data_IF_852577560218
#
_entry.id   IF_852577560218
#
_cell.length_a   1.000
_cell.length_b   1.000
_cell.length_c   1.000
_cell.angle_alpha   90.00
_cell.angle_beta   90.00
_cell.angle_gamma   90.00
#
_symmetry.space_group_name_H-M   'P 1'
#
loop_
_entity.id
_entity.type
_entity.pdbx_description
1 polymer ?
#
# COMPACT_ATOMS: atom_id res chain seq x y z
N UNK A 1 -58.45 36.10 -0.31
CA UNK A 1 -56.98 36.12 -0.37
C UNK A 1 -56.70 35.42 0.54
N UNK A 2 -56.02 34.62 0.89
CA UNK A 2 -56.10 33.20 0.06
C UNK A 2 -55.63 32.02 1.45
N UNK A 3 -56.28 30.87 1.48
CA UNK A 3 -56.05 30.14 2.35
C UNK A 3 -54.62 29.14 1.81
N UNK A 4 -53.81 29.08 2.82
CA UNK A 4 -52.39 28.27 2.48
C UNK A 4 -52.53 26.84 2.99
N UNK A 5 -52.84 26.10 2.44
CA UNK A 5 -53.08 24.37 2.34
C UNK A 5 -51.86 23.95 2.87
N UNK A 6 -52.18 23.04 4.25
CA UNK A 6 -51.99 21.78 4.13
C UNK A 6 -50.40 21.47 3.41
N UNK A 7 -49.72 20.39 4.08
CA UNK A 7 -48.80 19.06 3.52
C UNK A 7 -47.42 19.00 4.16
N UNK A 8 -47.98 17.73 5.23
CA UNK A 8 -47.39 16.24 5.61
C UNK A 8 -45.78 16.38 5.64
N UNK A 9 -45.01 16.82 6.79
CA UNK A 9 -44.14 15.97 7.10
C UNK A 9 -43.70 14.63 6.06
N UNK A 10 -42.46 14.72 5.19
CA UNK A 10 -42.16 13.42 4.50
C UNK A 10 -40.55 13.48 5.41
N UNK A 11 -40.85 12.46 6.01
CA UNK A 11 -39.54 11.49 6.70
C UNK A 11 -39.43 11.29 5.38
N UNK A 12 -37.83 12.12 4.53
CA UNK A 12 -36.73 11.12 3.70
C UNK A 12 -36.05 9.93 4.10
N UNK A 13 -36.17 8.78 4.13
CA UNK A 13 -35.69 7.72 5.00
C UNK A 13 -34.47 7.41 3.71
N UNK A 14 -33.18 7.48 4.62
CA UNK A 14 -32.04 7.67 4.15
C UNK A 14 -32.23 6.40 3.93
N UNK A 15 -32.24 5.64 2.55
CA UNK A 15 -32.04 4.49 1.56
C UNK A 15 -30.25 4.46 1.82
N UNK A 16 -30.01 3.40 2.51
CA UNK A 16 -28.93 3.09 2.22
C UNK A 16 -28.49 2.57 1.14
N UNK A 17 -27.50 3.46 0.26
CA UNK A 17 -26.75 2.65 -1.07
C UNK A 17 -25.67 1.88 -0.37
N UNK A 18 -26.31 0.61 -0.66
CA UNK A 18 -25.61 -1.07 -0.73
C UNK A 18 -24.82 -1.25 -2.51
N UNK A 19 -23.86 0.07 -1.89
CA UNK A 19 -23.01 -0.10 -3.71
C UNK A 19 -21.86 0.88 -3.37
N UNK A 20 -21.56 1.25 -2.45
CA UNK A 20 -19.96 2.53 -2.08
C UNK A 20 -18.77 1.25 -1.95
N UNK A 21 -17.74 0.93 -2.47
CA UNK A 21 -16.69 0.46 -1.82
C UNK A 21 -16.60 1.11 -0.35
N UNK A 22 -16.25 0.96 0.58
CA UNK A 22 -15.99 1.14 2.43
C UNK A 22 -14.65 1.69 2.13
N UNK A 23 -14.57 3.08 1.49
CA UNK A 23 -13.34 3.34 2.40
C UNK A 23 -12.95 2.66 3.90
N UNK A 24 -11.46 2.94 3.62
CA UNK A 24 -10.86 2.15 5.06
C UNK A 24 -10.21 3.33 5.49
N UNK A 25 -11.23 4.03 6.84
CA UNK A 25 -10.98 5.31 7.68
C UNK A 25 -9.45 4.10 8.61
N UNK A 26 -8.70 4.68 8.42
CA UNK A 26 -7.40 4.81 9.42
C UNK A 26 -7.51 5.88 10.90
N UNK A 27 -7.29 5.19 11.50
CA UNK A 27 -6.99 6.17 12.84
C UNK A 27 -5.67 6.33 13.30
N UNK A 28 -4.63 7.63 12.59
CA UNK A 28 -3.90 8.08 12.92
C UNK A 28 -3.91 9.55 12.60
N UNK A 29 -2.94 10.25 13.34
CA UNK A 29 -2.54 11.42 13.13
C UNK A 29 -1.36 11.98 12.55
N UNK A 30 -1.21 12.38 11.82
CA UNK A 30 -0.31 13.12 10.54
C UNK A 30 0.50 14.71 11.04
N UNK A 31 2.06 14.36 11.02
CA UNK A 31 2.75 15.61 10.90
C UNK A 31 3.54 16.22 9.61
N UNK A 32 3.64 16.95 9.18
CA UNK A 32 4.79 17.31 8.21
C UNK A 32 5.89 18.55 9.11
N UNK A 33 6.94 17.64 9.04
CA UNK A 33 7.79 18.70 9.71
C UNK A 33 9.03 18.86 8.28
N UNK A 34 10.04 19.76 8.51
CA UNK A 34 10.77 20.24 7.56
C UNK A 34 12.38 20.08 8.23
N UNK A 35 13.40 19.41 7.53
CA UNK A 35 14.60 18.90 8.44
C UNK A 35 15.73 18.72 7.26
N UNK A 36 16.90 19.18 8.03
CA UNK A 36 18.05 18.67 7.49
C UNK A 36 18.18 17.07 7.53
N UNK A 37 18.47 16.13 6.43
CA UNK A 37 18.77 15.39 6.58
C UNK A 37 19.87 14.39 5.53
N UNK A 38 21.32 14.52 5.96
CA UNK A 38 22.66 14.00 5.03
C UNK A 38 22.44 13.36 4.05
N UNK A 39 21.52 12.00 4.31
CA UNK A 39 20.90 10.60 3.31
C UNK A 39 19.51 11.12 2.24
N UNK A 40 19.50 12.68 1.98
CA UNK A 40 18.96 13.02 1.17
C UNK A 40 19.31 13.42 0.32
N UNK A 41 19.23 12.99 -1.45
CA UNK A 41 19.89 13.09 -2.73
C UNK A 41 20.11 14.15 -3.13
N UNK A 42 19.70 15.64 -2.20
CA UNK A 42 19.73 16.84 -3.53
C UNK A 42 19.55 18.10 -2.64
N UNK A 43 18.88 18.11 -1.23
CA UNK A 43 17.99 18.68 -0.95
C UNK A 43 18.75 19.26 0.43
N UNK A 44 18.67 20.83 0.66
CA UNK A 44 19.29 20.80 2.47
C UNK A 44 18.14 20.85 3.15
N UNK A 45 16.88 20.93 2.79
CA UNK A 45 15.55 20.84 3.54
C UNK A 45 14.59 19.67 2.95
N UNK A 46 14.27 19.05 3.71
CA UNK A 46 13.61 17.38 3.28
C UNK A 46 12.12 18.05 4.65
N UNK A 47 10.99 17.42 3.90
CA UNK A 47 10.04 17.08 4.51
C UNK A 47 10.03 15.62 5.60
N UNK A 48 9.60 16.23 6.41
CA UNK A 48 9.65 14.83 7.79
C UNK A 48 8.17 14.44 7.81
N UNK A 49 7.72 13.56 7.60
CA UNK A 49 6.13 12.64 7.57
C UNK A 49 6.26 11.78 8.22
N UNK A 50 5.45 12.00 9.51
CA UNK A 50 5.36 11.56 10.73
C UNK A 50 3.60 10.91 10.83
N UNK A 51 3.72 9.55 10.92
CA UNK A 51 2.28 9.22 11.11
C UNK A 51 2.27 8.67 12.48
N UNK A 52 1.41 8.83 13.45
CA UNK A 52 1.07 8.31 14.94
C UNK A 52 -0.13 7.89 15.14
N UNK A 53 0.36 6.21 15.85
CA UNK A 53 -1.01 5.69 16.04
C UNK A 53 -0.82 5.18 17.27
N UNK A 54 -1.59 4.57 18.08
CA UNK A 54 -1.83 3.80 19.17
C UNK A 54 -1.90 2.25 18.49
N UNK A 55 -2.42 1.61 17.27
CA UNK A 55 -2.30 0.80 16.77
C UNK A 55 -0.93 0.83 16.22
N UNK A 56 0.28 -0.05 17.31
CA UNK A 56 1.95 -0.38 16.39
C UNK A 56 1.15 -1.05 14.68
N UNK A 57 -0.15 -2.24 14.82
CA UNK A 57 0.11 -3.17 13.45
C UNK A 57 -0.43 -1.88 12.30
N UNK A 58 -1.40 -0.70 12.35
CA UNK A 58 -1.34 -0.13 11.66
C UNK A 58 -0.48 0.91 11.36
N UNK A 59 0.57 1.75 11.96
CA UNK A 59 2.04 2.04 12.07
C UNK A 59 3.09 1.19 10.78
N UNK A 60 2.86 0.05 11.20
CA UNK A 60 3.87 -1.42 10.19
C UNK A 60 2.99 -1.50 9.04
N UNK A 61 1.69 -1.44 8.72
CA UNK A 61 0.80 -1.61 7.77
C UNK A 61 1.36 -0.26 7.02
N UNK A 62 1.04 0.73 7.17
CA UNK A 62 1.04 1.91 6.40
C UNK A 62 3.15 1.74 5.93
N UNK A 63 3.56 1.49 6.84
CA UNK A 63 4.80 1.43 5.98
C UNK A 63 5.55 0.35 5.33
N UNK A 64 4.16 -0.91 4.92
CA UNK A 64 4.52 -1.93 4.43
C UNK A 64 3.70 -1.63 2.89
N UNK A 65 2.85 -0.63 3.25
CA UNK A 65 2.05 -0.05 1.85
C UNK A 65 2.70 0.73 1.16
N UNK A 66 4.24 1.57 1.54
CA UNK A 66 4.72 2.39 0.51
C UNK A 66 5.80 1.29 0.08
N UNK A 67 6.12 0.04 0.57
CA UNK A 67 6.98 -1.13 -0.01
C UNK A 67 6.22 -1.44 -1.20
N UNK A 68 4.91 -1.95 -0.89
CA UNK A 68 4.34 -2.36 -1.79
C UNK A 68 4.21 -1.34 -3.12
N UNK A 69 3.83 -0.50 -2.61
CA UNK A 69 3.84 0.59 -3.69
C UNK A 69 4.80 0.80 -4.47
N UNK A 70 5.92 0.57 -4.34
CA UNK A 70 7.40 0.44 -4.92
C UNK A 70 7.61 -1.02 -6.06
N UNK A 71 6.62 -2.11 -6.02
CA UNK A 71 6.39 -3.25 -6.81
C UNK A 71 5.22 -3.00 -7.16
N UNK A 72 4.25 -1.85 -7.83
CA UNK A 72 2.94 -1.12 -8.04
C UNK A 72 1.70 -2.36 -7.36
N UNK A 73 2.35 -2.16 -5.99
CA UNK A 73 0.67 -2.90 -5.76
C UNK A 73 0.14 -2.16 -4.97
N UNK A 74 -1.19 -1.31 -5.37
CA UNK A 74 -1.72 0.00 -4.96
C UNK A 74 -3.21 -1.33 -4.13
N UNK A 75 -3.46 -2.13 -4.27
CA UNK A 75 -4.78 -2.73 -3.55
C UNK A 75 -4.77 -2.59 -1.96
N UNK A 76 -6.06 -1.35 -1.25
CA UNK A 76 -6.17 -1.48 -0.53
C UNK A 76 -5.80 -2.20 0.94
N UNK A 77 -6.05 -3.90 0.69
CA UNK A 77 -5.92 -4.95 1.74
C UNK A 77 -4.66 -5.65 1.31
N UNK A 78 -3.49 -5.01 0.60
CA UNK A 78 -2.86 -6.11 0.08
C UNK A 78 -1.29 -6.14 1.18
N UNK A 79 -1.20 -4.39 2.01
CA UNK A 79 -0.32 -4.41 2.89
C UNK A 79 -1.27 -4.99 4.61
N UNK A 80 -1.90 -4.93 4.42
CA UNK A 80 -2.83 -5.50 5.60
C UNK A 80 -2.47 -7.89 5.71
N UNK A 81 -2.87 -7.76 4.14
CA UNK A 81 -2.77 -9.49 3.91
C UNK A 81 -1.44 -9.88 4.16
N UNK A 82 0.17 -9.07 3.82
CA UNK A 82 1.50 -9.24 3.73
C UNK A 82 1.64 -9.47 5.60
N UNK A 83 1.56 -8.10 6.07
CA UNK A 83 1.47 -8.03 7.54
C UNK A 83 1.27 -9.70 8.17
N UNK A 84 -0.29 -9.96 7.85
CA UNK A 84 -0.88 -11.10 8.78
C UNK A 84 -0.01 -12.21 8.00
N UNK A 85 0.37 -12.27 6.96
CA UNK A 85 1.22 -13.94 5.88
C UNK A 85 2.45 -13.32 7.33
N UNK A 86 3.32 -12.62 7.03
CA UNK A 86 4.14 -12.36 8.37
C UNK A 86 4.24 -12.51 9.81
N UNK A 87 3.18 -11.66 10.21
CA UNK A 87 2.94 -12.41 11.71
C UNK A 87 2.64 -13.82 12.03
N UNK A 88 2.56 -14.79 10.91
CA UNK A 88 1.46 -15.88 11.53
C UNK A 88 2.75 -17.15 10.24
N UNK A 89 3.89 -16.40 10.29
CA UNK A 89 5.24 -17.45 9.79
C UNK A 89 5.23 -18.14 11.08
N UNK A 90 5.80 -19.64 10.74
CA UNK A 90 6.21 -20.73 11.52
C UNK A 90 7.45 -21.00 11.36
N UNK A 91 8.16 -21.48 12.08
CA UNK A 91 9.46 -21.84 11.91
C UNK A 91 9.63 -23.73 11.92
N UNK A 92 9.93 -24.52 10.79
CA UNK A 92 10.13 -25.82 10.85
C UNK A 92 10.96 -25.82 9.86
N UNK A 93 12.27 -27.14 10.08
CA UNK A 93 13.36 -27.32 10.31
C UNK A 93 13.89 -25.97 10.03
N UNK A 94 14.43 -24.76 10.47
CA UNK A 94 15.21 -23.62 10.39
C UNK A 94 14.21 -22.90 8.93
N UNK A 95 12.89 -22.90 8.15
CA UNK A 95 12.19 -22.20 7.55
C UNK A 95 11.22 -21.83 7.89
N UNK A 96 11.52 -20.21 7.72
CA UNK A 96 10.05 -19.41 8.56
C UNK A 96 8.99 -19.76 6.98
N UNK A 97 7.89 -20.44 7.13
CA UNK A 97 7.35 -20.62 6.74
C UNK A 97 5.49 -20.46 6.83
N UNK A 98 4.60 -19.97 6.42
CA UNK A 98 3.29 -19.58 6.55
C UNK A 98 2.57 -20.68 6.18
N UNK A 99 1.69 -21.50 7.14
CA UNK A 99 0.80 -22.68 6.40
C UNK A 99 -0.57 -22.45 6.57
N UNK A 100 -1.24 -21.59 7.17
CA UNK A 100 -2.68 -20.94 7.54
C UNK A 100 -3.25 -21.18 5.93
N UNK A 101 -2.86 -21.04 4.95
CA UNK A 101 -3.73 -20.91 3.84
C UNK A 101 -4.44 -19.64 3.52
N UNK A 102 -5.18 -19.58 2.33
CA UNK A 102 -5.68 -18.26 2.13
C UNK A 102 -7.14 -18.03 2.85
N UNK A 103 -7.98 -19.32 3.75
CA UNK A 103 -8.99 -19.25 4.14
C UNK A 103 -8.70 -19.08 5.34
N UNK A 104 -7.66 -18.71 5.71
CA UNK A 104 -7.56 -18.40 7.33
C UNK A 104 -7.22 -16.43 7.44
N UNK A 105 -6.49 -16.28 6.05
CA UNK A 105 -6.21 -15.09 6.23
C UNK A 105 -7.76 -14.72 5.63
N UNK A 106 -8.63 -14.96 4.88
CA UNK A 106 -10.02 -14.24 4.62
C UNK A 106 -10.70 -14.01 5.79
N UNK A 107 -11.00 -15.22 6.94
CA UNK A 107 -11.52 -15.06 7.91
C UNK A 107 -11.33 -14.01 9.24
N UNK A 108 -9.47 -14.33 9.54
CA UNK A 108 -9.59 -13.45 10.24
C UNK A 108 -9.14 -12.01 9.81
N UNK A 109 -9.20 -11.64 8.65
CA UNK A 109 -9.34 -10.16 8.08
C UNK A 109 -10.76 -9.94 7.77
N UNK A 110 -11.63 -10.55 8.05
CA UNK A 110 -12.70 -10.57 7.32
C UNK A 110 -13.29 -9.74 6.08
N UNK A 111 -12.32 -10.67 4.68
CA UNK A 111 -12.00 -10.34 3.82
C UNK A 111 -13.11 -11.43 3.11
N UNK A 112 -13.20 -11.10 1.56
CA UNK A 112 -13.99 -12.25 0.82
C UNK A 112 -12.90 -13.36 0.48
N UNK A 113 -12.73 -14.32 0.15
CA UNK A 113 -11.88 -14.92 -0.37
C UNK A 113 -10.91 -14.87 -1.66
N UNK A 114 -12.43 -14.11 -2.68
CA UNK A 114 -11.33 -13.67 -3.99
C UNK A 114 -10.62 -12.79 -4.32
N UNK A 115 -10.92 -11.91 -3.00
CA UNK A 115 -9.76 -10.41 -2.23
C UNK A 115 -8.87 -10.80 -2.45
N UNK A 116 -8.83 -12.26 -0.96
CA UNK A 116 -7.69 -12.62 -0.61
C UNK A 116 -6.54 -13.55 -1.84
N UNK A 117 -6.98 -13.97 -2.75
CA UNK A 117 -6.27 -14.77 -3.66
C UNK A 117 -5.96 -14.16 -4.91
N UNK A 118 -6.70 -12.95 -5.06
CA UNK A 118 -6.19 -12.02 -6.06
C UNK A 118 -5.03 -11.22 -5.51
N UNK A 119 -4.74 -10.80 -4.02
CA UNK A 119 -3.78 -10.37 -3.85
C UNK A 119 -2.56 -11.45 -3.27
N UNK A 120 -2.76 -12.59 -2.89
CA UNK A 120 -1.56 -13.39 -2.40
C UNK A 120 -1.80 -13.77 -4.06
N UNK A 121 -1.89 -14.07 -5.39
CA UNK A 121 -1.61 -14.30 -6.57
C UNK A 121 -0.56 -13.13 -7.23
N UNK A 122 -0.87 -12.01 -6.96
CA UNK A 122 0.26 -10.62 -6.85
C UNK A 122 0.99 -11.01 -6.71
N UNK A 123 1.12 -11.11 -5.08
CA UNK A 123 2.29 -11.09 -3.96
C UNK A 123 3.52 -11.88 -4.48
N UNK A 124 2.29 -13.10 -5.07
CA UNK A 124 3.31 -14.01 -5.54
C UNK A 124 3.99 -13.71 -6.99
N UNK A 125 3.75 -13.24 -7.80
CA UNK A 125 3.71 -12.71 -9.00
C UNK A 125 4.93 -11.96 -8.83
N UNK A 126 4.83 -11.32 -7.84
CA UNK A 126 6.59 -10.19 -7.39
C UNK A 126 7.33 -11.07 -6.57
N UNK A 127 7.05 -11.96 -6.15
CA UNK A 127 8.71 -12.84 -5.63
C UNK A 127 8.51 -12.24 -4.11
N UNK A 128 7.16 -11.44 -3.68
CA UNK A 128 6.97 -11.22 -2.20
C UNK A 128 6.82 -12.38 -1.15
N UNK A 129 5.65 -13.07 -1.65
CA UNK A 129 5.34 -14.37 -1.25
C UNK A 129 5.60 -15.48 -2.00
N UNK A 130 6.47 -16.24 -1.59
CA UNK A 130 6.51 -17.58 -2.37
C UNK A 130 6.14 -19.08 -1.97
N UNK A 131 5.70 -19.67 -3.19
CA UNK A 131 5.23 -20.99 -2.56
C UNK A 131 6.24 -21.81 -2.10
N UNK A 132 6.08 -22.15 -0.78
CA UNK A 132 6.68 -23.22 -0.45
C UNK A 132 7.49 -24.95 -1.25
N UNK A 133 8.27 -25.04 -1.95
CA UNK A 133 8.40 -26.51 -2.77
C UNK A 133 8.24 -27.84 -2.23
N UNK A 134 8.30 -27.66 -0.66
CA UNK A 134 8.50 -28.47 -0.11
C UNK A 134 7.04 -29.05 1.10
N UNK A 135 6.60 -28.06 1.23
CA UNK A 135 4.98 -28.13 2.17
C UNK A 135 4.03 -27.54 0.64
N UNK A 136 3.11 -28.37 0.48
CA UNK A 136 1.85 -28.13 0.62
C UNK A 136 1.38 -27.02 0.24
N UNK A 137 0.49 -25.81 0.05
CA UNK A 137 0.13 -24.90 -0.08
C UNK A 137 0.58 -23.62 1.11
N UNK A 138 2.02 -24.18 1.24
CA UNK A 138 2.39 -23.44 2.16
C UNK A 138 3.69 -22.40 1.60
N UNK A 139 3.36 -21.32 2.21
CA UNK A 139 4.42 -19.97 1.82
C UNK A 139 5.64 -19.63 2.67
N UNK A 140 6.92 -19.00 1.72
CA UNK A 140 7.65 -18.24 2.61
C UNK A 140 7.60 -16.75 2.08
N UNK A 141 8.22 -15.47 2.62
CA UNK A 141 8.02 -14.13 2.44
C UNK A 141 9.50 -13.92 1.80
N UNK A 142 9.55 -13.74 0.75
CA UNK A 142 10.90 -13.38 -0.13
C UNK A 142 11.76 -12.57 0.31
N UNK A 143 13.12 -12.60 0.27
CA UNK A 143 14.17 -12.61 1.16
C UNK A 143 14.47 -10.82 0.96
N UNK A 144 13.87 -9.72 0.29
CA UNK A 144 13.83 -8.66 0.01
C UNK A 144 12.36 -8.00 0.96
N UNK A 145 11.51 -9.04 0.94
CA UNK A 145 10.31 -8.13 1.78
C UNK A 145 10.74 -9.19 3.97
N UNK A 146 11.55 -10.13 4.03
CA UNK A 146 11.77 -10.49 5.13
C UNK A 146 12.70 -9.37 5.54
N UNK A 147 13.80 -9.22 4.65
CA UNK A 147 14.60 -7.58 5.15
C UNK A 147 14.15 -6.35 5.34
N UNK A 148 12.79 -6.15 4.80
CA UNK A 148 12.26 -4.93 5.36
C UNK A 148 11.89 -4.76 6.05
N UNK A 149 10.64 -6.15 6.57
CA UNK A 149 10.06 -5.70 7.50
C UNK A 149 11.11 -6.28 8.96
N UNK A 150 11.89 -6.44 8.96
CA UNK A 150 13.02 -6.82 9.89
C UNK A 150 13.43 -5.37 9.83
N UNK A 151 14.01 -4.17 8.90
CA UNK A 151 14.46 -2.94 9.17
C UNK A 151 13.34 -1.75 9.86
N UNK A 152 11.72 -2.39 9.75
CA UNK A 152 11.09 -1.68 10.22
C UNK A 152 10.70 -2.47 11.77
N UNK A 153 10.89 -3.27 12.13
CA UNK A 153 10.72 -4.00 13.11
C UNK A 153 10.90 -3.29 14.60
N UNK A 154 12.15 -2.84 14.73
CA UNK A 154 12.27 -1.74 16.15
C UNK A 154 11.97 -0.36 15.44
N UNK A 155 12.26 0.32 14.58
CA UNK A 155 11.70 1.57 14.35
C UNK A 155 11.04 1.63 12.59
N UNK A 156 9.79 1.85 12.54
CA UNK A 156 8.86 2.18 11.06
C UNK A 156 9.58 3.40 10.64
N UNK A 157 10.64 3.69 10.16
CA UNK A 157 11.07 4.52 9.40
C UNK A 157 11.23 4.29 7.86
N UNK A 158 10.42 4.48 7.22
CA UNK A 158 11.50 4.31 5.37
C UNK A 158 11.99 5.91 5.03
N UNK A 159 12.67 6.03 4.24
CA UNK A 159 13.30 7.03 3.02
C UNK A 159 12.45 7.14 1.79
N UNK A 160 11.58 7.83 1.34
CA UNK A 160 11.32 7.47 0.10
C UNK A 160 12.22 8.67 -1.01
N UNK A 161 12.53 8.70 -1.86
CA UNK A 161 13.16 9.40 -2.56
C UNK A 161 12.37 9.10 -4.00
N UNK A 162 11.51 10.36 -4.60
CA UNK A 162 11.09 10.58 -5.59
C UNK A 162 12.49 11.50 -7.18
N UNK A 163 12.33 10.65 -7.49
CA UNK A 163 13.10 11.32 -8.92
C UNK A 163 12.25 11.43 -10.49
N UNK A 164 12.12 12.67 -10.68
CA UNK A 164 11.64 12.29 -12.11
C UNK A 164 12.72 11.89 -13.25
N UNK A 165 12.54 10.81 -14.04
CA UNK A 165 13.42 10.42 -15.34
C UNK A 165 13.55 11.81 -15.96
N UNK A 166 14.69 11.55 -16.62
CA UNK A 166 14.76 13.10 -17.12
C UNK A 166 14.07 13.17 -19.23
N UNK A 167 12.97 13.79 -18.93
CA UNK A 167 12.10 13.66 -20.43
C UNK A 167 13.10 13.71 -21.49
N UNK A 168 13.44 13.12 -21.82
CA UNK A 168 13.88 13.01 -23.45
C UNK A 168 13.08 14.04 -24.12
N UNK A 169 13.61 15.25 -24.18
CA UNK A 169 13.30 16.07 -24.52
C UNK A 169 11.99 15.87 -26.30
N UNK A 170 11.17 15.49 -26.65
CA UNK A 170 10.46 15.23 -27.70
C UNK A 170 10.11 16.56 -28.07
N UNK A 171 10.28 17.43 -28.38
CA UNK A 171 9.82 19.07 -28.52
C UNK A 171 10.38 18.54 -29.76
N UNK A 172 9.55 18.95 -30.98
CA UNK A 172 9.60 19.30 -32.56
C UNK A 172 10.52 20.37 -32.59
N UNK A 173 10.95 21.31 -31.13
CA UNK A 173 11.91 22.51 -31.12
C UNK A 173 12.95 22.42 -30.10
N UNK A 174 14.52 22.46 -30.26
CA UNK A 174 14.94 22.25 -29.44
C UNK A 174 15.02 23.68 -28.07
N UNK A 175 15.89 23.23 -26.68
CA UNK A 175 15.63 24.70 -26.04
C UNK A 175 16.30 25.88 -26.82
N UNK A 176 17.07 25.67 -27.87
CA UNK A 176 17.61 26.85 -28.55
C UNK A 176 16.61 27.30 -29.68
N UNK A 177 15.45 27.23 -29.92
CA UNK A 177 14.14 27.18 -30.67
C UNK A 177 14.64 26.27 -31.98
N UNK A 178 15.50 25.81 -32.55
CA UNK A 178 15.94 24.82 -33.95
C UNK A 178 14.79 23.84 -33.52
N UNK A 179 14.53 23.57 -35.18
CA UNK A 179 13.83 22.12 -35.38
C UNK A 179 14.68 20.88 -35.01
N UNK A 180 13.81 20.15 -34.05
CA UNK A 180 14.60 18.75 -33.78
C UNK A 180 14.91 18.02 -35.02
N UNK A 181 15.30 18.12 -35.64
CA UNK A 181 15.81 16.69 -36.94
C UNK A 181 15.62 15.55 -36.51
N UNK A 182 15.68 14.45 -35.63
CA UNK A 182 15.29 13.33 -35.15
C UNK A 182 14.11 13.09 -35.21
N UNK A 183 12.94 13.81 -35.21
CA UNK A 183 11.60 13.53 -35.56
C UNK A 183 11.16 14.03 -36.62
N UNK A 184 11.93 14.05 -37.56
CA UNK A 184 11.64 14.45 -39.36
C UNK A 184 11.80 13.27 -40.16
N UNK A 185 12.95 11.68 -39.45
CA UNK A 185 12.42 10.57 -40.20
C UNK A 185 11.93 9.69 -40.14
#
# INVERSE_FOLDING_TARGET
MEQITKTEEREVSKAEKKGGRKSISYDFKGKVDFVKREKAIREKMIADITFTSADRKLVRELAVRQYLFAHNMTEDYAAKILCFIYDNVTEIESRKVYLLGNQEIANSLELSYPTVQKIVQRLHKKSIVIKEPFIKNAYHVGEEADRFFQSISNNAQILLTFEADEEEQLEAINEDGSLNKDMVN
#
